data_IF_241950374122
#
_entry.id   IF_241950374122
#
_cell.length_a   1.000
_cell.length_b   1.000
_cell.length_c   1.000
_cell.angle_alpha   90.00
_cell.angle_beta   90.00
_cell.angle_gamma   90.00
#
_symmetry.space_group_name_H-M   'P 1'
#
loop_
_entity.id
_entity.type
_entity.pdbx_description
1 polymer ?
#
# COMPACT_ATOMS: atom_id res chain seq x y z
N UNK A 1 -1.65 12.17 -24.91
CA UNK A 1 -1.55 10.95 -24.15
C UNK A 1 -0.99 11.49 -22.66
N UNK A 2 -0.87 11.03 -21.63
CA UNK A 2 -0.82 10.93 -20.56
C UNK A 2 0.51 10.82 -20.14
N UNK A 3 1.82 10.84 -19.96
CA UNK A 3 3.02 10.01 -19.08
C UNK A 3 2.66 9.56 -18.36
N UNK A 4 3.38 8.34 -18.54
CA UNK A 4 3.42 7.40 -17.27
C UNK A 4 4.32 8.07 -16.49
N UNK A 5 3.90 7.61 -15.02
CA UNK A 5 4.93 8.66 -13.82
C UNK A 5 5.30 7.19 -12.84
N UNK A 6 6.43 6.94 -12.79
CA UNK A 6 6.86 6.32 -11.55
C UNK A 6 8.04 6.39 -10.58
N UNK A 7 7.41 6.69 -9.05
CA UNK A 7 8.33 7.04 -7.74
C UNK A 7 8.81 5.62 -7.49
N UNK A 8 10.45 6.11 -7.14
CA UNK A 8 11.10 5.04 -6.61
C UNK A 8 11.60 5.41 -4.91
N UNK A 9 11.10 5.23 -3.83
CA UNK A 9 11.19 5.10 -2.37
C UNK A 9 12.25 4.52 -2.18
N UNK A 10 13.61 4.76 -1.40
CA UNK A 10 14.34 3.94 -0.41
C UNK A 10 14.45 4.23 0.75
N UNK A 11 15.01 3.63 1.74
CA UNK A 11 14.71 3.70 3.02
C UNK A 11 16.04 2.63 3.97
N UNK A 12 17.09 3.05 4.10
CA UNK A 12 17.80 2.17 4.79
C UNK A 12 17.61 1.82 5.80
N UNK A 13 16.30 1.91 6.71
CA UNK A 13 15.52 1.39 7.44
C UNK A 13 14.99 0.24 7.35
N UNK A 14 14.83 -0.14 6.07
CA UNK A 14 14.15 -1.10 5.58
C UNK A 14 15.18 -2.00 4.48
N UNK A 15 15.57 -2.68 5.56
CA UNK A 15 16.67 -3.72 4.91
C UNK A 15 16.73 -5.45 4.77
N UNK A 16 15.52 -5.19 3.99
CA UNK A 16 15.16 -6.59 3.61
C UNK A 16 13.78 -7.09 3.76
N UNK A 17 13.22 -8.26 4.59
CA UNK A 17 11.61 -8.40 4.26
C UNK A 17 11.65 -7.56 5.28
N UNK A 18 10.26 -7.12 4.90
CA UNK A 18 9.72 -5.99 6.10
C UNK A 18 9.17 -6.58 7.59
N UNK A 19 8.86 -6.82 8.25
CA UNK A 19 8.35 -7.08 9.54
C UNK A 19 7.54 -6.40 10.14
N UNK A 20 7.10 -6.60 11.30
CA UNK A 20 5.58 -5.98 11.63
C UNK A 20 5.94 -4.62 12.39
N UNK A 21 7.56 -4.63 12.94
CA UNK A 21 7.69 -3.51 13.33
C UNK A 21 7.91 -2.26 12.30
N UNK A 22 8.09 -2.55 11.39
CA UNK A 22 8.37 -1.86 10.25
C UNK A 22 6.90 -1.31 9.65
N UNK A 23 6.07 -1.38 10.26
CA UNK A 23 4.80 -0.86 9.54
C UNK A 23 4.64 0.68 9.76
N UNK A 24 4.82 1.07 10.65
CA UNK A 24 4.61 2.77 10.74
C UNK A 24 5.54 3.35 9.94
N UNK A 25 7.24 2.84 9.50
CA UNK A 25 7.99 3.56 8.61
C UNK A 25 7.45 3.33 7.18
N UNK A 26 7.47 2.23 6.71
CA UNK A 26 6.09 1.58 5.57
C UNK A 26 5.26 3.00 5.24
N UNK A 27 4.10 3.53 6.26
CA UNK A 27 3.09 3.99 5.69
C UNK A 27 3.29 5.49 5.56
N UNK A 28 4.50 5.81 6.22
CA UNK A 28 5.05 7.22 5.94
C UNK A 28 6.28 7.20 4.90
N UNK A 29 6.52 6.07 4.02
CA UNK A 29 7.51 6.07 3.03
C UNK A 29 6.35 6.12 1.84
N UNK A 30 5.21 4.90 2.00
CA UNK A 30 3.79 5.00 1.29
C UNK A 30 3.27 6.71 1.12
N UNK A 31 3.18 7.24 1.92
CA UNK A 31 2.66 8.51 2.02
C UNK A 31 3.15 9.45 1.39
N UNK A 32 4.81 9.00 1.42
CA UNK A 32 5.42 10.09 0.60
C UNK A 32 5.59 9.96 -1.02
N UNK A 33 5.31 8.63 -1.28
CA UNK A 33 5.52 8.04 -2.67
C UNK A 33 3.97 8.96 -3.25
N UNK A 34 3.19 8.88 -2.54
CA UNK A 34 1.57 9.36 -2.41
C UNK A 34 1.87 10.09 -3.31
N UNK A 35 2.84 11.16 -2.74
CA UNK A 35 2.18 13.24 -2.51
C UNK A 35 3.50 13.14 -4.14
N UNK A 36 4.16 12.71 -4.09
CA UNK A 36 5.33 12.84 -4.87
C UNK A 36 4.27 12.15 -6.27
N UNK A 37 3.22 11.29 -6.04
CA UNK A 37 3.01 10.79 -7.38
C UNK A 37 1.62 11.70 -7.85
N UNK A 38 0.59 11.92 -6.98
CA UNK A 38 -0.41 12.86 -7.08
C UNK A 38 0.15 14.12 -7.35
N UNK A 39 1.52 14.75 -7.10
CA UNK A 39 1.57 16.02 -6.59
C UNK A 39 0.99 17.19 -5.87
N UNK A 40 0.68 16.24 -4.51
CA UNK A 40 0.00 16.42 -3.28
C UNK A 40 0.59 16.98 -2.18
N UNK A 41 0.19 17.77 -1.06
CA UNK A 41 0.96 17.95 -0.22
C UNK A 41 0.36 16.91 0.72
N UNK A 42 -0.59 15.91 1.41
CA UNK A 42 -1.33 15.46 2.18
C UNK A 42 -1.45 14.29 1.81
N UNK A 43 -1.12 13.14 2.15
CA UNK A 43 -1.20 11.67 1.75
C UNK A 43 -2.60 11.15 1.54
N UNK A 44 -3.13 11.79 2.64
CA UNK A 44 -4.79 11.42 2.38
C UNK A 44 -5.57 12.45 1.31
N UNK A 45 -5.19 13.37 1.14
CA UNK A 45 -5.39 14.01 -0.64
C UNK A 45 -4.90 13.55 -1.72
N UNK A 46 -3.96 13.12 -1.78
CA UNK A 46 -3.14 12.50 -2.71
C UNK A 46 -3.94 10.80 -3.00
N UNK A 47 -3.88 10.33 -2.18
CA UNK A 47 -4.74 8.68 -1.67
C UNK A 47 -6.08 8.96 -1.91
N UNK A 48 -6.93 9.68 -2.59
CA UNK A 48 -8.34 10.42 -2.75
C UNK A 48 -8.27 10.32 -4.61
N UNK A 49 -7.20 10.62 -5.09
CA UNK A 49 -7.14 10.93 -6.49
C UNK A 49 -6.72 9.27 -7.02
N UNK A 50 -6.35 8.02 -6.34
CA UNK A 50 -6.07 7.04 -6.98
C UNK A 50 -7.21 6.06 -6.38
N UNK A 51 -8.04 6.15 -5.10
CA UNK A 51 -8.73 5.38 -4.64
C UNK A 51 -10.17 6.43 -3.83
N UNK A 52 -11.03 6.37 -4.81
CA UNK A 52 -12.01 7.56 -3.80
C UNK A 52 -12.98 6.95 -3.00
N UNK A 53 -13.15 7.75 -2.35
CA UNK A 53 -14.48 7.57 -0.91
C UNK A 53 -15.11 6.08 -1.46
N UNK A 54 -14.50 5.38 -1.04
CA UNK A 54 -14.94 4.26 -1.30
C UNK A 54 -15.65 3.28 -0.19
N UNK A 55 -16.70 2.78 -0.53
CA UNK A 55 -17.24 2.02 0.54
C UNK A 55 -16.77 0.27 0.51
N UNK A 56 -16.30 0.07 -0.15
CA UNK A 56 -15.49 -1.23 0.29
C UNK A 56 -13.76 -1.37 -0.78
N UNK A 57 -12.57 -1.80 -0.23
CA UNK A 57 -11.60 -1.87 -1.04
C UNK A 57 -10.74 -2.69 -0.69
N UNK A 58 -10.65 -3.89 -1.90
CA UNK A 58 -9.59 -5.09 -1.77
C UNK A 58 -8.18 -4.64 -1.87
N UNK A 59 -7.07 -5.63 -1.55
CA UNK A 59 -6.00 -5.62 -1.42
C UNK A 59 -5.58 -7.25 -1.81
N UNK A 60 -5.11 -7.38 -3.13
CA UNK A 60 -4.45 -8.13 -3.74
C UNK A 60 -3.50 -8.67 -3.23
N UNK A 61 -2.61 -9.17 -2.61
CA UNK A 61 -1.50 -9.71 -2.78
C UNK A 61 -1.11 -10.67 -3.91
N UNK A 62 0.23 -10.77 -4.40
CA UNK A 62 0.52 -11.95 -4.87
C UNK A 62 1.56 -12.78 -4.50
N UNK A 63 1.37 -14.35 -3.60
CA UNK A 63 1.79 -14.96 -3.10
C UNK A 63 2.33 -16.13 -3.85
N UNK A 64 2.77 -16.36 -5.35
CA UNK A 64 2.87 -17.26 -6.25
C UNK A 64 4.03 -17.42 -6.28
N UNK A 65 4.98 -16.32 -6.02
CA UNK A 65 6.55 -16.55 -6.85
C UNK A 65 7.50 -16.36 -5.55
N UNK A 66 7.30 -16.98 -4.59
CA UNK A 66 8.31 -17.62 -3.09
C UNK A 66 8.81 -16.03 -2.45
N UNK A 67 9.59 -16.62 -1.36
CA UNK A 67 10.13 -15.87 -0.10
C UNK A 67 11.09 -14.39 -1.09
N UNK A 68 10.69 -13.43 -0.55
CA UNK A 68 11.68 -11.77 -1.14
C UNK A 68 10.58 -11.78 -2.28
N UNK A 69 9.87 -12.19 -3.25
CA UNK A 69 9.26 -11.91 -4.15
C UNK A 69 7.93 -12.09 -4.27
N UNK A 70 7.16 -12.69 -3.47
CA UNK A 70 5.82 -12.41 -2.93
C UNK A 70 5.97 -11.16 -2.18
N UNK A 71 4.47 -10.59 -2.41
CA UNK A 71 3.74 -9.12 -1.69
C UNK A 71 3.98 -9.26 -0.40
N UNK A 72 4.71 -8.53 0.68
CA UNK A 72 4.89 -8.71 1.78
C UNK A 72 3.75 -8.57 2.71
N UNK A 73 2.97 -9.53 3.82
CA UNK A 73 2.20 -9.18 4.88
C UNK A 73 2.20 -7.87 5.55
N UNK A 74 3.27 -7.72 6.12
CA UNK A 74 3.97 -6.63 6.76
C UNK A 74 3.36 -4.73 5.75
N UNK A 75 3.50 -5.64 4.84
CA UNK A 75 2.91 -4.31 3.38
C UNK A 75 1.72 -3.83 3.01
N UNK A 76 0.82 -5.37 3.19
CA UNK A 76 0.07 -5.27 3.04
C UNK A 76 -1.03 -4.87 4.42
N UNK A 77 -0.46 -4.79 4.93
CA UNK A 77 -0.52 -4.32 6.58
C UNK A 77 -0.79 -2.78 6.58
N UNK A 78 0.43 -2.42 6.40
CA UNK A 78 0.83 -0.62 5.97
C UNK A 78 -0.13 0.12 4.90
N UNK A 79 -0.51 -0.69 4.14
CA UNK A 79 -1.61 -0.34 3.08
C UNK A 79 -3.32 0.12 3.52
N UNK A 80 -3.41 -1.33 4.04
CA UNK A 80 -4.74 -1.34 4.92
C UNK A 80 -4.77 0.01 5.73
N UNK A 81 -3.82 0.21 7.14
CA UNK A 81 -3.75 1.07 8.08
C UNK A 81 -4.23 2.32 7.51
N UNK A 82 -3.04 3.08 6.18
CA UNK A 82 -3.30 3.42 5.18
C UNK A 82 -4.71 4.05 4.80
N UNK A 83 -5.10 2.97 4.36
CA UNK A 83 -6.42 3.38 4.13
C UNK A 83 -7.60 3.64 4.98
N UNK A 84 -7.36 2.87 6.29
CA UNK A 84 -8.04 3.03 7.54
C UNK A 84 -7.85 5.17 7.61
N UNK A 85 -6.66 5.39 8.10
CA UNK A 85 -6.40 6.65 8.34
C UNK A 85 -7.16 7.79 6.68
N UNK A 86 -7.62 7.40 5.99
CA UNK A 86 -8.20 7.89 4.54
C UNK A 86 -9.65 8.18 5.08
N UNK A 87 -10.22 7.70 6.18
CA UNK A 87 -11.96 7.27 6.46
C UNK A 87 -12.33 5.85 5.94
N UNK A 88 -11.57 4.75 5.33
CA UNK A 88 -12.27 3.80 5.25
C UNK A 88 -12.49 3.04 5.89
N UNK A 89 -13.40 2.51 6.24
CA UNK A 89 -13.53 1.35 8.21
C UNK A 89 -12.57 0.03 7.61
N UNK A 90 -12.37 -0.12 8.68
CA UNK A 90 -11.31 -1.48 8.59
C UNK A 90 -12.18 -2.54 8.21
N UNK A 91 -13.50 -2.68 8.68
CA UNK A 91 -14.54 -3.64 7.87
C UNK A 91 -15.06 -3.57 6.56
N UNK A 92 -14.39 -2.66 5.90
CA UNK A 92 -14.48 -2.23 4.49
C UNK A 92 -13.04 -2.88 3.54
N UNK A 93 -12.09 -2.53 4.50
CA UNK A 93 -10.77 -3.23 3.77
C UNK A 93 -10.69 -4.45 3.94
N UNK A 94 -10.49 -5.52 2.75
CA UNK A 94 -10.57 -7.22 2.58
C UNK A 94 -9.31 -7.06 1.91
N UNK A 95 -8.53 -8.27 2.64
CA UNK A 95 -7.27 -8.69 2.12
C UNK A 95 -7.48 -10.26 1.49
N UNK A 96 -7.49 -10.55 0.16
CA UNK A 96 -7.65 -11.30 -0.31
C UNK A 96 -6.90 -11.88 -1.40
N UNK A 97 -6.40 -13.19 -1.39
CA UNK A 97 -5.38 -13.87 -1.94
C UNK A 97 -6.39 -15.10 -2.74
N UNK A 98 -5.90 -15.60 -3.97
CA UNK A 98 -6.84 -16.62 -4.40
C UNK A 98 -6.17 -17.68 -4.26
N UNK A 99 -6.94 -18.51 -3.34
CA UNK A 99 -5.94 -19.88 -2.45
C UNK A 99 -6.32 -21.23 -3.46
N UNK A 100 -7.04 -20.84 -4.64
CA UNK A 100 -7.68 -22.09 -5.56
C UNK A 100 -6.79 -22.28 -6.56
N UNK A 101 -5.28 -23.22 -5.84
CA UNK A 101 -5.24 -24.84 -7.08
C UNK A 101 -6.66 -24.76 -7.50
N UNK A 102 -6.54 -24.97 -8.82
CA UNK A 102 -8.17 -25.73 -9.93
C UNK A 102 -8.56 -27.19 -9.25
#
# INVERSE_FOLDING_TARGET
MAKSKVIILKSSKITGEPNPADVGHLIEMLGEGLMVLASEQKPQIALNEFIPPAKRVGIKPNCLTGKMTSSSPTLCNAIAKLLSSSGIKEEDIVIWERSERE
#
